data_IF_009876389035
#
_entry.id   IF_009876389035
#
_cell.length_a   1.000
_cell.length_b   1.000
_cell.length_c   1.000
_cell.angle_alpha   90.00
_cell.angle_beta   90.00
_cell.angle_gamma   90.00
#
_symmetry.space_group_name_H-M   'P 1'
#
loop_
_entity.id
_entity.type
_entity.pdbx_description
1 polymer ?
#
# COMPACT_ATOMS: atom_id res chain seq x y z
N UNK A 1 -6.38 45.07 13.49
CA UNK A 1 -5.36 44.56 12.84
C UNK A 1 -5.21 43.34 13.26
N UNK A 2 -5.39 42.49 12.26
CA UNK A 2 -5.24 40.57 12.41
C UNK A 2 -4.32 40.50 11.70
N UNK A 3 -3.31 39.91 12.72
CA UNK A 3 -1.85 39.39 12.08
C UNK A 3 -1.62 38.75 13.43
N UNK A 4 -1.00 37.37 12.85
CA UNK A 4 -0.38 36.50 12.88
C UNK A 4 -0.84 35.43 14.55
N UNK A 5 -0.88 33.99 14.67
CA UNK A 5 0.74 33.35 13.93
C UNK A 5 0.35 32.34 12.55
N UNK A 6 1.42 31.95 12.57
CA UNK A 6 1.88 30.69 11.71
C UNK A 6 2.23 29.98 12.61
N UNK A 7 1.22 28.55 13.49
CA UNK A 7 1.61 27.85 14.38
C UNK A 7 1.48 26.35 13.91
N UNK A 8 0.70 25.94 12.66
CA UNK A 8 -0.33 24.85 12.77
C UNK A 8 0.12 23.85 12.18
N UNK A 9 1.45 23.77 10.70
CA UNK A 9 1.78 23.19 10.08
C UNK A 9 2.60 21.78 10.92
N UNK A 10 3.49 22.42 12.33
CA UNK A 10 4.32 21.10 12.23
C UNK A 10 3.39 19.90 13.76
N UNK A 11 2.37 20.07 13.70
CA UNK A 11 1.26 19.65 14.62
C UNK A 11 0.24 18.20 13.20
N UNK A 12 0.21 19.44 12.53
CA UNK A 12 -0.56 18.43 11.23
C UNK A 12 0.03 17.27 10.54
N UNK A 13 1.51 17.66 10.25
CA UNK A 13 2.72 17.29 9.69
C UNK A 13 2.83 15.70 10.54
N UNK A 14 3.07 15.95 12.03
CA UNK A 14 2.89 15.03 12.89
C UNK A 14 2.14 13.73 12.77
N UNK A 15 0.57 14.06 13.20
CA UNK A 15 -0.31 13.76 12.78
C UNK A 15 -0.39 12.84 11.36
N UNK A 16 -0.34 13.48 10.21
CA UNK A 16 -0.09 12.84 9.16
C UNK A 16 1.00 11.83 8.91
N UNK A 17 2.02 11.76 9.35
CA UNK A 17 2.98 11.09 9.65
C UNK A 17 2.80 10.10 10.24
N UNK A 18 1.97 10.18 11.97
CA UNK A 18 1.61 9.31 12.37
C UNK A 18 0.24 8.30 11.99
N UNK A 19 -0.14 9.06 11.01
CA UNK A 19 -0.73 8.09 10.33
C UNK A 19 -0.70 7.40 9.25
N UNK A 20 0.69 7.85 8.20
CA UNK A 20 1.63 7.28 7.45
C UNK A 20 1.89 6.12 8.05
N UNK A 21 2.61 5.63 8.95
CA UNK A 21 3.39 4.73 9.88
C UNK A 21 2.57 3.65 10.99
N UNK A 22 1.55 2.95 9.97
CA UNK A 22 0.70 1.62 10.73
C UNK A 22 1.97 0.81 10.67
N UNK A 23 2.51 0.47 11.48
CA UNK A 23 3.67 -0.16 12.07
C UNK A 23 3.42 -1.80 11.23
N UNK A 24 2.57 -2.24 10.24
CA UNK A 24 2.42 -3.29 10.21
C UNK A 24 3.34 -3.65 8.73
N UNK A 25 4.28 -4.65 8.93
CA UNK A 25 4.95 -5.25 7.95
C UNK A 25 4.64 -5.18 6.54
N UNK A 26 5.00 -4.80 5.66
CA UNK A 26 4.51 -4.89 4.31
C UNK A 26 3.51 -3.79 4.39
N UNK A 27 3.33 -2.77 5.12
CA UNK A 27 1.63 -1.76 4.83
C UNK A 27 2.09 -0.74 4.15
N UNK A 28 3.27 -0.33 2.86
CA UNK A 28 3.26 0.18 2.18
C UNK A 28 3.35 0.03 1.02
N UNK A 29 3.66 -1.54 0.26
CA UNK A 29 2.89 -2.59 -0.21
C UNK A 29 1.60 -2.52 0.08
N UNK A 30 0.94 -2.99 0.91
CA UNK A 30 -0.63 -2.94 1.15
C UNK A 30 -1.39 -2.19 0.55
N UNK A 31 -0.45 -0.55 0.81
CA UNK A 31 -1.17 0.87 0.50
C UNK A 31 -1.05 1.05 -1.01
N UNK A 32 0.19 0.87 -1.63
CA UNK A 32 -0.05 0.75 -3.28
C UNK A 32 -0.40 -0.13 -3.69
N UNK A 33 -0.69 -1.41 -3.52
CA UNK A 33 -1.89 -2.57 -3.94
C UNK A 33 -2.95 -1.92 -3.85
N UNK A 34 -3.72 -1.26 -3.22
CA UNK A 34 -5.04 -1.42 -2.76
C UNK A 34 -5.32 0.25 -3.43
N UNK A 35 -3.93 1.38 -3.44
CA UNK A 35 -4.34 2.31 -4.63
C UNK A 35 -4.35 2.32 -5.94
N UNK A 36 -3.91 0.51 -6.40
CA UNK A 36 -3.52 0.18 -7.47
C UNK A 36 -4.87 -0.35 -8.15
N UNK A 37 -5.40 -0.75 -7.26
CA UNK A 37 -6.21 -1.79 -7.43
C UNK A 37 -8.04 -0.76 -7.64
N UNK A 38 -8.15 0.49 -6.72
CA UNK A 38 -8.85 1.38 -6.23
C UNK A 38 -8.99 2.46 -7.62
N UNK A 39 -7.87 2.11 -8.53
CA UNK A 39 -7.73 3.34 -9.50
C UNK A 39 -8.12 2.23 -11.03
N UNK A 40 -7.91 1.01 -10.80
CA UNK A 40 -8.59 0.15 -12.10
C UNK A 40 -9.53 0.07 -12.35
N UNK A 41 -9.74 0.08 -13.88
CA UNK A 41 -11.26 -0.48 -14.15
C UNK A 41 -12.43 -1.29 -13.85
N UNK A 42 -11.73 -2.61 -12.98
CA UNK A 42 -12.47 -3.29 -12.09
C UNK A 42 -13.29 -2.92 -11.57
N UNK A 43 -12.61 -1.73 -10.53
CA UNK A 43 -13.34 -0.96 -9.20
C UNK A 43 -14.30 -0.06 -9.64
N UNK A 44 -13.67 0.73 -10.57
CA UNK A 44 -14.18 2.16 -10.89
C UNK A 44 -15.64 1.19 -12.07
N UNK A 45 -15.59 0.79 -13.23
CA UNK A 45 -16.41 0.62 -14.18
C UNK A 45 -17.08 -1.04 -13.40
N UNK A 46 -16.54 -2.22 -13.31
CA UNK A 46 -17.52 -3.15 -12.61
C UNK A 46 -17.89 -3.39 -11.43
N UNK A 47 -17.15 -2.22 -11.01
CA UNK A 47 -18.31 -2.02 -9.13
C UNK A 47 -17.79 -3.32 -8.58
N UNK A 48 -16.62 -4.01 -8.73
CA UNK A 48 -16.38 -5.68 -7.91
C UNK A 48 -15.39 -5.15 -6.86
N UNK A 49 -15.71 -6.62 -5.93
CA UNK A 49 -14.66 -6.54 -4.50
C UNK A 49 -13.12 -6.56 -5.17
N UNK A 50 -12.45 -5.76 -4.31
CA UNK A 50 -11.23 -6.05 -4.59
C UNK A 50 -10.34 -7.24 -4.70
N UNK A 51 -11.01 -8.35 -3.69
CA UNK A 51 -11.10 -9.55 -3.96
C UNK A 51 -10.95 -10.56 -5.07
N UNK A 52 -11.70 -10.10 -5.70
CA UNK A 52 -12.80 -10.58 -7.22
C UNK A 52 -11.78 -9.46 -8.29
N UNK A 53 -11.11 -8.61 -8.16
CA UNK A 53 -10.10 -7.84 -9.18
C UNK A 53 -9.11 -8.62 -8.89
N UNK A 54 -8.54 -9.22 -8.10
CA UNK A 54 -7.36 -9.76 -7.99
C UNK A 54 -7.58 -11.25 -8.82
N UNK A 55 -9.22 -11.68 -8.46
CA UNK A 55 -8.76 -13.33 -8.82
C UNK A 55 -9.49 -13.35 -10.63
N UNK A 56 -9.87 -11.70 -10.72
CA UNK A 56 -10.23 -11.69 -12.00
C UNK A 56 -9.05 -11.42 -13.06
N UNK A 57 -9.11 -12.71 -14.17
CA UNK A 57 -7.74 -12.25 -15.34
C UNK A 57 -8.71 -12.06 -16.06
N UNK A 58 -9.54 -11.13 -16.54
CA UNK A 58 -10.16 -10.47 -17.55
C UNK A 58 -9.40 -9.53 -17.95
N UNK A 59 -8.69 -8.65 -17.57
CA UNK A 59 -7.45 -8.10 -18.13
C UNK A 59 -8.03 -6.57 -17.72
N UNK A 60 -9.26 -6.57 -16.70
CA UNK A 60 -9.66 -5.25 -15.91
C UNK A 60 -8.90 -4.58 -15.20
N UNK A 61 -7.89 -5.30 -14.87
CA UNK A 61 -6.77 -4.87 -13.72
C UNK A 61 -5.49 -4.59 -14.53
N UNK A 62 -4.90 -3.83 -14.40
CA UNK A 62 -3.21 -3.65 -15.28
C UNK A 62 -2.34 -4.70 -14.17
N UNK A 63 -1.53 -5.05 -15.25
CA UNK A 63 -0.44 -6.01 -15.09
C UNK A 63 0.20 -5.02 -14.07
N UNK A 64 0.43 -4.08 -13.52
CA UNK A 64 1.15 -3.16 -12.63
C UNK A 64 0.55 -3.45 -11.06
N UNK A 65 -0.71 -3.74 -10.95
CA UNK A 65 -0.98 -4.28 -9.68
C UNK A 65 -0.93 -5.60 -9.71
N UNK A 66 -0.75 -6.05 -10.63
CA UNK A 66 -0.41 -7.58 -10.74
C UNK A 66 1.17 -8.02 -10.02
N UNK A 67 2.10 -7.00 -10.54
CA UNK A 67 3.47 -6.67 -10.03
C UNK A 67 3.32 -6.21 -8.79
N UNK A 68 2.61 -5.22 -8.00
CA UNK A 68 2.26 -4.61 -6.70
C UNK A 68 2.04 -6.27 -5.91
N UNK A 69 1.07 -6.56 -6.08
CA UNK A 69 0.50 -8.37 -5.64
C UNK A 69 1.55 -9.40 -5.06
N UNK A 70 2.74 -9.43 -6.43
CA UNK A 70 3.59 -10.37 -6.38
C UNK A 70 4.28 -9.85 -5.29
N UNK A 71 4.52 -8.53 -5.23
CA UNK A 71 5.93 -7.75 -4.17
C UNK A 71 5.16 -8.04 -2.75
N UNK A 72 4.16 -7.88 -2.81
CA UNK A 72 2.77 -8.00 -1.38
C UNK A 72 3.28 -9.43 -1.08
N UNK A 73 2.81 -10.30 -1.87
CA UNK A 73 2.92 -11.98 -1.52
C UNK A 73 4.20 -11.94 -0.85
N UNK A 74 5.50 -11.69 -1.63
CA UNK A 74 6.55 -12.15 -1.57
C UNK A 74 6.74 -11.79 -0.06
N UNK A 75 6.31 -10.15 0.40
CA UNK A 75 6.79 -9.76 1.74
C UNK A 75 6.19 -9.94 2.52
N UNK A 76 4.91 -10.74 2.55
CA UNK A 76 4.34 -11.95 3.35
C UNK A 76 4.85 -13.38 3.43
N UNK A 77 5.19 -13.81 2.54
CA UNK A 77 5.96 -14.71 2.32
C UNK A 77 7.45 -14.60 3.12
N UNK A 78 8.09 -13.52 3.23
CA UNK A 78 9.00 -13.32 3.72
C UNK A 78 8.81 -13.32 5.40
N UNK A 79 7.99 -12.16 5.79
CA UNK A 79 7.61 -12.51 7.25
C UNK A 79 6.83 -14.08 7.99
N UNK A 80 7.09 -14.88 6.77
CA UNK A 80 6.64 -16.10 7.78
C UNK A 80 7.85 -17.18 7.57
N UNK A 81 8.29 -16.93 6.05
CA UNK A 81 9.61 -17.63 6.06
C UNK A 81 11.14 -17.67 7.10
N UNK A 82 11.20 -18.39 8.01
CA UNK A 82 12.29 -18.23 8.86
C UNK A 82 13.74 -18.02 7.95
N UNK A 83 13.71 -18.62 6.90
CA UNK A 83 15.04 -18.14 5.86
C UNK A 83 15.21 -16.97 5.55
N UNK A 84 14.15 -16.08 5.75
CA UNK A 84 14.51 -14.28 5.30
C UNK A 84 14.59 -13.57 6.25
N UNK A 85 14.93 -14.32 7.72
CA UNK A 85 15.62 -13.57 8.70
C UNK A 85 17.42 -13.51 8.56
N UNK A 86 18.05 -14.18 7.70
CA UNK A 86 19.01 -13.91 7.32
C UNK A 86 19.33 -13.53 6.27
N UNK A 87 18.41 -12.98 5.04
CA UNK A 87 18.94 -12.51 3.77
C UNK A 87 18.37 -11.35 3.90
N UNK A 88 17.56 -10.51 4.97
CA UNK A 88 17.12 -9.47 4.92
C UNK A 88 15.28 -9.56 4.18
N UNK A 89 14.48 -8.84 4.73
CA UNK A 89 13.01 -8.70 4.29
C UNK A 89 13.50 -8.05 2.54
N UNK A 90 12.53 -8.50 2.28
CA UNK A 90 12.32 -7.64 0.57
C UNK A 90 11.02 -7.11 0.69
N UNK A 91 11.06 -6.05 0.48
CA UNK A 91 9.64 -4.96 0.03
C UNK A 91 9.93 -3.77 0.57
N UNK A 92 10.80 -3.95 1.86
CA UNK A 92 10.82 -2.95 2.74
C UNK A 92 12.37 -1.94 2.77
N UNK A 93 12.14 -1.16 1.39
CA UNK A 93 13.20 -0.25 1.42
C UNK A 93 12.66 1.24 1.71
N UNK A 94 13.10 1.61 2.59
CA UNK A 94 12.90 3.05 2.98
C UNK A 94 13.29 3.95 2.40
#
# INVERSE_FOLDING_TARGET
MSSTPAFTDEEELKAEQAKRKTGRACDRLRQELKACIKESDCVQVLRRSATECINATDGSVPRECFHLLTSFSDCKRSMVDMRSRFRGRKGDMD
#
